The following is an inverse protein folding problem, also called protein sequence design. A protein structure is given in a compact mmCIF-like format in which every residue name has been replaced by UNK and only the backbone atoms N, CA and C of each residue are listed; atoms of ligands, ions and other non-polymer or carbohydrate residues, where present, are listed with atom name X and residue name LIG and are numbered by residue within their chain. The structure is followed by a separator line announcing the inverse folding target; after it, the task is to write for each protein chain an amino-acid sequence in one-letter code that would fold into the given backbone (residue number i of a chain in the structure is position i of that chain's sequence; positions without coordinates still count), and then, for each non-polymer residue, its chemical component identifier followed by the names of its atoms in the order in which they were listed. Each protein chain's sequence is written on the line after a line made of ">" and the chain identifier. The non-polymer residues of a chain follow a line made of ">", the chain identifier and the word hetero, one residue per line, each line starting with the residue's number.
data_IF_255545692997
#
_entry.id   IF_255545692997
#
_cell.length_a   1.000
_cell.length_b   1.000
_cell.length_c   1.000
_cell.angle_alpha   90.00
_cell.angle_beta   90.00
_cell.angle_gamma   90.00
#
_symmetry.space_group_name_H-M   'P 1'
#
loop_
_entity.id
_entity.type
_entity.pdbx_description
1 polymer ?
#
# COMPACT_ATOMS: atom_id res chain seq x y z
N UNK A 1 2.17 -20.40 -31.28
CA UNK A 1 2.04 -20.58 -29.92
C UNK A 1 1.52 -21.33 -28.76
N UNK A 2 2.17 -21.17 -27.82
CA UNK A 2 1.80 -22.08 -26.45
C UNK A 2 0.23 -21.41 -25.89
N UNK A 3 -0.64 -21.78 -25.73
CA UNK A 3 -1.35 -21.88 -24.59
C UNK A 3 -1.60 -20.25 -23.98
N UNK A 4 -0.35 -20.24 -23.20
CA UNK A 4 0.41 -19.40 -21.98
C UNK A 4 1.03 -18.64 -23.07
N UNK A 5 1.35 -18.41 -24.00
CA UNK A 5 2.13 -17.28 -24.59
C UNK A 5 1.31 -16.31 -25.54
N UNK A 6 0.09 -17.21 -25.73
CA UNK A 6 -1.20 -16.25 -26.09
C UNK A 6 -1.51 -15.61 -25.08
N UNK A 7 -2.45 -16.31 -24.12
CA UNK A 7 -2.46 -15.47 -22.76
C UNK A 7 -1.80 -14.56 -22.37
N UNK A 8 -0.47 -14.63 -22.51
CA UNK A 8 0.35 -13.39 -21.73
C UNK A 8 0.46 -12.25 -23.03
N UNK A 9 0.13 -12.81 -24.36
CA UNK A 9 -0.09 -11.90 -25.48
C UNK A 9 -1.12 -10.69 -25.17
N UNK A 10 -1.91 -11.68 -25.23
CA UNK A 10 -3.71 -10.98 -24.70
C UNK A 10 -3.36 -9.96 -23.95
N UNK A 11 -3.09 -10.17 -22.07
CA UNK A 11 -3.15 -9.62 -21.03
C UNK A 11 -2.22 -8.18 -21.92
N UNK A 12 -0.91 -7.97 -22.12
CA UNK A 12 0.09 -7.17 -22.69
C UNK A 12 -0.49 -6.43 -23.26
N UNK A 13 -1.32 -6.80 -24.41
CA UNK A 13 -2.18 -5.83 -25.12
C UNK A 13 -3.02 -5.48 -24.51
N UNK A 14 -4.54 -5.80 -23.69
CA UNK A 14 -5.11 -5.06 -22.46
C UNK A 14 -4.50 -4.09 -21.69
N UNK A 15 -3.20 -4.01 -21.62
CA UNK A 15 -2.50 -3.17 -20.95
C UNK A 15 -2.34 -2.49 -21.40
N UNK A 16 -1.54 -2.11 -22.42
CA UNK A 16 -0.83 -1.81 -23.65
C UNK A 16 -2.77 -0.66 -24.20
N UNK A 17 -3.79 -0.97 -24.36
CA UNK A 17 -4.71 -0.42 -24.50
C UNK A 17 -5.41 0.57 -23.57
N UNK A 18 -5.66 -0.21 -22.06
CA UNK A 18 -5.76 0.62 -20.79
C UNK A 18 -4.61 1.58 -20.86
N UNK A 19 -3.60 1.63 -20.87
CA UNK A 19 -2.70 2.76 -20.94
C UNK A 19 -2.32 4.10 -22.27
N UNK A 20 -3.03 3.62 -23.23
CA UNK A 20 -3.32 4.45 -24.83
C UNK A 20 -4.51 5.17 -24.46
N UNK A 21 -5.13 4.53 -23.41
CA UNK A 21 -6.92 4.88 -23.52
C UNK A 21 -6.71 6.62 -23.02
N UNK A 22 -7.50 7.20 -23.95
CA UNK A 22 -7.56 9.03 -23.64
C UNK A 22 -9.01 9.60 -23.37
N UNK A 23 -9.89 8.84 -23.02
CA UNK A 23 -11.28 9.21 -23.20
C UNK A 23 -11.87 7.89 -22.16
N UNK A 24 -12.76 7.79 -21.36
CA UNK A 24 -13.74 7.03 -20.72
C UNK A 24 -14.30 5.79 -21.26
N UNK A 25 -14.55 6.28 -22.51
CA UNK A 25 -15.36 5.62 -23.15
C UNK A 25 -14.30 4.45 -23.96
N UNK A 26 -13.28 4.51 -24.51
CA UNK A 26 -11.95 4.18 -24.32
C UNK A 26 -12.05 2.89 -23.58
N UNK A 27 -11.44 3.36 -22.10
CA UNK A 27 -11.91 2.48 -21.08
C UNK A 27 -12.81 1.84 -20.88
N UNK A 28 -14.03 2.29 -21.04
CA UNK A 28 -15.28 1.24 -21.37
C UNK A 28 -15.56 0.28 -22.30
N UNK A 29 -14.59 0.71 -23.54
CA UNK A 29 -14.81 -0.77 -24.60
C UNK A 29 -13.14 -1.32 -24.37
N UNK A 30 -12.50 -1.20 -23.88
CA UNK A 30 -11.40 -2.22 -22.76
C UNK A 30 -12.12 -3.46 -22.07
N UNK A 31 -12.61 -2.68 -21.36
CA UNK A 31 -13.57 -3.86 -20.04
C UNK A 31 -14.33 -4.74 -20.93
N UNK A 32 -14.81 -4.22 -22.41
CA UNK A 32 -15.87 -4.86 -22.75
C UNK A 32 -15.43 -6.12 -23.70
N UNK A 33 -14.04 -5.34 -24.29
CA UNK A 33 -13.35 -6.23 -25.29
C UNK A 33 -13.10 -7.29 -24.24
N UNK A 34 -12.63 -6.91 -22.85
CA UNK A 34 -12.04 -8.74 -21.69
C UNK A 34 -13.22 -9.07 -21.40
N UNK A 35 -14.52 -8.69 -21.68
CA UNK A 35 -15.52 -9.37 -21.32
C UNK A 35 -15.87 -10.74 -22.38
N UNK A 36 -15.83 -9.85 -23.81
CA UNK A 36 -16.23 -10.29 -24.97
C UNK A 36 -15.00 -10.86 -25.68
N UNK A 37 -13.88 -10.90 -25.04
CA UNK A 37 -12.44 -11.59 -25.68
C UNK A 37 -12.51 -13.17 -26.08
N UNK A 38 -12.58 -12.91 -27.56
CA UNK A 38 -12.64 -14.34 -28.26
C UNK A 38 -11.29 -15.71 -27.97
N UNK A 39 -10.23 -15.01 -27.10
CA UNK A 39 -9.28 -15.70 -27.10
C UNK A 39 -8.92 -16.28 -26.08
N UNK A 40 -7.66 -17.24 -25.34
CA UNK A 40 -7.91 -17.42 -23.61
C UNK A 40 -7.06 -15.81 -23.19
N UNK A 41 -7.75 -15.63 -21.86
CA UNK A 41 -7.56 -14.92 -20.84
C UNK A 41 -6.76 -15.39 -19.91
N UNK A 42 -7.42 -16.90 -19.29
CA UNK A 42 -6.85 -17.84 -18.40
C UNK A 42 -5.42 -18.78 -18.10
N UNK A 43 -4.81 -18.69 -17.71
CA UNK A 43 -3.80 -19.50 -17.66
C UNK A 43 -3.95 -20.97 -17.62
N UNK A 44 -3.41 -21.62 -18.62
CA UNK A 44 -3.52 -23.19 -18.31
C UNK A 44 -1.89 -23.62 -17.29
N UNK A 45 -2.27 -23.59 -16.04
CA UNK A 45 -1.31 -23.99 -15.06
C UNK A 45 -1.62 -25.29 -14.35
N UNK A 46 -2.05 -26.03 -14.88
CA UNK A 46 -2.51 -27.85 -13.82
C UNK A 46 -1.08 -27.94 -13.95
N UNK A 47 -0.23 -28.43 -14.65
CA UNK A 47 1.19 -28.87 -14.71
C UNK A 47 2.00 -28.16 -13.59
N UNK A 48 2.08 -26.48 -13.95
CA UNK A 48 2.79 -25.95 -13.00
C UNK A 48 2.37 -26.04 -11.12
N UNK A 49 0.94 -26.22 -11.53
CA UNK A 49 0.23 -25.89 -9.96
C UNK A 49 0.29 -27.56 -9.21
N UNK A 50 0.64 -28.61 -10.11
CA UNK A 50 0.77 -30.09 -10.04
C UNK A 50 2.34 -30.07 -9.30
N UNK A 51 3.79 -29.42 -10.06
CA UNK A 51 4.37 -29.36 -9.90
C UNK A 51 5.19 -28.24 -8.43
N UNK A 52 4.36 -27.45 -8.09
CA UNK A 52 4.29 -26.72 -7.02
C UNK A 52 3.64 -27.54 -5.79
N UNK A 53 2.78 -28.26 -5.93
CA UNK A 53 2.47 -29.33 -4.85
C UNK A 53 3.50 -30.53 -4.65
N UNK A 54 4.18 -30.94 -5.68
CA UNK A 54 5.00 -31.89 -5.46
C UNK A 54 6.42 -31.17 -4.65
N UNK A 55 6.79 -30.21 -5.49
CA UNK A 55 7.87 -29.36 -4.39
C UNK A 55 7.13 -29.37 -2.93
N UNK A 56 6.01 -28.28 -2.65
CA UNK A 56 5.76 -28.85 -1.39
C UNK A 56 5.67 -30.17 -0.42
N UNK A 57 5.14 -31.17 -1.42
CA UNK A 57 5.20 -33.02 -0.50
C UNK A 57 6.70 -33.19 -0.29
N UNK A 58 7.84 -32.94 -1.36
CA UNK A 58 9.44 -33.10 -1.24
C UNK A 58 9.53 -32.33 0.31
N UNK A 59 9.73 -31.07 0.09
CA UNK A 59 9.98 -29.92 1.71
C UNK A 59 8.91 -30.45 2.56
N UNK A 60 7.89 -30.83 2.61
CA UNK A 60 7.18 -31.72 3.83
C UNK A 60 8.14 -33.05 4.29
N UNK A 61 8.35 -34.13 3.41
CA UNK A 61 9.12 -35.32 3.78
C UNK A 61 10.41 -34.58 4.10
N UNK A 62 11.49 -33.89 3.39
CA UNK A 62 12.53 -33.33 3.63
C UNK A 62 12.57 -33.07 5.35
N UNK A 63 11.63 -31.64 5.63
CA UNK A 63 12.02 -31.34 7.13
C UNK A 63 11.36 -32.42 8.31
N UNK A 64 10.52 -33.47 7.56
CA UNK A 64 9.70 -34.25 8.68
C UNK A 64 11.16 -35.31 9.14
N UNK A 65 11.93 -35.43 7.87
CA UNK A 65 13.50 -36.51 7.93
C UNK A 65 14.42 -35.68 8.76
N UNK A 66 14.75 -34.50 8.25
CA UNK A 66 15.63 -33.77 8.98
C UNK A 66 15.42 -33.76 10.58
N UNK A 67 14.18 -33.46 10.78
CA UNK A 67 13.59 -33.45 12.59
C UNK A 67 14.09 -34.70 13.24
N UNK A 68 13.81 -35.73 12.56
CA UNK A 68 13.90 -36.88 13.20
C UNK A 68 15.27 -37.69 13.23
N UNK A 69 16.20 -37.40 12.55
CA UNK A 69 17.29 -37.44 12.38
C UNK A 69 18.15 -36.74 13.37
N UNK A 70 17.70 -35.25 14.22
CA UNK A 70 18.36 -34.41 14.90
C UNK A 70 19.70 -33.50 14.25
N UNK A 71 18.90 -33.34 13.09
CA UNK A 71 20.65 -32.40 12.80
C UNK A 71 20.34 -30.65 12.80
N UNK A 72 20.19 -30.50 13.72
CA UNK A 72 20.24 -29.09 14.35
C UNK A 72 21.70 -27.99 14.26
N UNK A 73 22.18 -28.27 13.17
CA UNK A 73 23.38 -27.88 12.66
C UNK A 73 23.84 -26.01 12.65
N UNK A 74 22.51 -25.38 11.98
CA UNK A 74 22.63 -24.54 11.60
C UNK A 74 21.78 -23.90 12.14
N UNK A 75 21.47 -22.65 11.75
CA UNK A 75 20.17 -21.06 11.90
C UNK A 75 18.76 -21.61 11.43
N UNK A 76 18.98 -21.78 9.68
CA UNK A 76 18.26 -22.61 9.27
C UNK A 76 17.42 -23.90 9.55
N UNK A 77 18.54 -24.95 9.78
CA UNK A 77 18.19 -26.05 10.73
C UNK A 77 17.37 -25.94 11.88
N UNK A 78 17.55 -24.92 13.00
CA UNK A 78 16.61 -24.48 13.92
C UNK A 78 15.09 -23.72 13.59
N UNK A 79 14.75 -23.54 12.18
CA UNK A 79 13.38 -22.91 12.00
C UNK A 79 13.05 -24.24 11.78
N UNK A 80 13.66 -24.96 10.73
CA UNK A 80 13.07 -25.91 10.58
C UNK A 80 12.50 -27.17 11.61
N UNK A 81 13.37 -27.44 12.39
CA UNK A 81 13.32 -28.01 14.02
C UNK A 81 12.30 -27.88 14.31
N UNK A 82 12.24 -26.34 14.98
CA UNK A 82 11.09 -25.68 15.53
C UNK A 82 9.69 -25.24 15.05
N UNK A 83 9.76 -25.26 13.35
CA UNK A 83 8.38 -25.61 12.69
C UNK A 83 7.54 -26.89 13.05
N UNK A 84 8.36 -28.27 12.60
CA UNK A 84 8.24 -29.87 12.47
C UNK A 84 7.72 -29.66 14.57
N UNK A 85 8.92 -29.41 14.90
CA UNK A 85 8.01 -29.87 16.84
C UNK A 85 7.05 -29.19 17.44
N UNK A 86 6.68 -27.82 16.63
CA UNK A 86 5.53 -27.42 17.41
C UNK A 86 4.49 -27.96 16.07
N UNK A 87 4.27 -28.69 15.40
CA UNK A 87 3.54 -29.25 14.09
C UNK A 87 2.21 -30.22 14.90
N UNK A 88 2.58 -30.80 15.63
CA UNK A 88 1.08 -31.11 16.04
C UNK A 88 0.40 -30.12 16.86
N UNK A 89 0.49 -28.90 16.90
CA UNK A 89 -0.36 -27.79 17.26
C UNK A 89 -0.85 -26.83 15.73
N UNK A 90 0.02 -26.33 14.86
CA UNK A 90 -0.34 -26.24 13.80
C UNK A 90 -1.32 -26.87 12.49
N UNK A 91 -0.63 -27.93 12.50
CA UNK A 91 -0.80 -28.82 11.44
C UNK A 91 -2.06 -28.64 11.48
N UNK A 92 -2.80 -29.77 12.59
CA UNK A 92 -4.41 -30.10 12.84
C UNK A 92 -5.14 -28.80 12.76
N UNK A 93 -4.39 -27.65 14.01
CA UNK A 93 -4.98 -26.38 13.56
C UNK A 93 -5.39 -25.33 12.74
N UNK A 94 -4.46 -25.63 11.44
CA UNK A 94 -4.43 -24.85 10.13
C UNK A 94 -5.54 -25.70 9.19
N UNK A 95 -5.46 -27.23 9.49
CA UNK A 95 -6.56 -27.73 8.78
C UNK A 95 -7.81 -27.89 9.03
N UNK A 96 -8.08 -27.29 10.33
CA UNK A 96 -9.59 -27.49 10.72
C UNK A 96 -9.55 -25.82 10.51
N UNK A 97 -9.01 -24.99 10.74
CA UNK A 97 -9.18 -23.59 10.04
C UNK A 97 -9.65 -23.57 8.28
N UNK A 98 -9.01 -24.27 7.32
CA UNK A 98 -9.22 -24.21 6.53
C UNK A 98 -10.51 -25.12 6.09
N UNK A 99 -11.09 -26.39 6.56
CA UNK A 99 -12.06 -27.12 6.32
C UNK A 99 -13.64 -26.04 6.83
N UNK A 100 -13.17 -25.44 8.27
CA UNK A 100 -14.17 -24.58 8.94
C UNK A 100 -14.78 -23.71 7.71
N UNK A 101 -13.26 -23.01 6.95
CA UNK A 101 -13.80 -21.74 6.34
C UNK A 101 -14.35 -22.03 4.73
N UNK A 102 -13.97 -23.38 4.36
CA UNK A 102 -14.95 -23.85 3.50
C UNK A 102 -16.47 -24.31 3.77
N UNK A 103 -16.32 -24.46 5.37
CA UNK A 103 -18.42 -24.42 5.77
C UNK A 103 -18.72 -23.02 6.25
N UNK A 104 -17.67 -22.28 6.63
CA UNK A 104 -18.21 -20.50 6.35
C UNK A 104 -19.07 -20.21 5.36
N UNK A 105 -18.68 -20.26 4.39
CA UNK A 105 -18.60 -20.27 2.71
C UNK A 105 -19.67 -20.70 2.43
N UNK A 106 -19.88 -21.34 2.38
CA UNK A 106 -20.88 -22.42 2.43
C UNK A 106 -22.47 -21.96 3.43
N UNK A 107 -22.25 -21.63 3.95
CA UNK A 107 -23.43 -20.72 4.99
C UNK A 107 -23.40 -21.81 5.98
N UNK A 108 -23.09 -22.97 6.56
CA UNK A 108 -22.88 -23.83 7.56
C UNK A 108 -22.48 -24.06 8.75
N UNK A 109 -21.92 -22.68 8.88
CA UNK A 109 -21.65 -22.41 10.66
C UNK A 109 -22.03 -21.29 10.73
N UNK A 110 -22.10 -20.91 12.25
CA UNK A 110 -22.84 -19.49 12.49
C UNK A 110 -22.33 -18.34 12.74
N UNK A 111 -23.15 -17.41 12.36
CA UNK A 111 -22.30 -16.20 12.33
C UNK A 111 -22.87 -15.55 13.54
N UNK A 112 -21.14 -14.95 14.17
CA UNK A 112 -21.08 -14.04 15.26
C UNK A 112 -22.03 -12.91 15.53
N UNK A 113 -22.51 -12.45 16.51
CA UNK A 113 -22.81 -11.02 16.51
C UNK A 113 -21.76 -10.03 16.19
N UNK A 114 -21.87 -8.73 15.85
CA UNK A 114 -20.76 -7.40 16.39
C UNK A 114 -20.10 -7.67 18.03
N UNK A 115 -19.20 -7.52 17.76
CA UNK A 115 -18.19 -6.86 16.98
C UNK A 115 -17.67 -7.77 16.21
N UNK A 116 -17.95 -9.25 16.45
CA UNK A 116 -17.24 -10.67 15.57
C UNK A 116 -17.76 -11.05 14.93
N UNK A 117 -18.81 -10.54 14.09
CA UNK A 117 -19.53 -10.94 12.72
C UNK A 117 -18.59 -11.01 11.51
N UNK A 118 -17.51 -11.13 11.66
CA UNK A 118 -16.40 -11.31 10.32
C UNK A 118 -16.48 -12.75 9.75
N UNK A 119 -16.00 -13.46 8.88
CA UNK A 119 -16.64 -14.84 8.45
C UNK A 119 -15.71 -15.87 8.66
N UNK A 120 -14.53 -15.33 9.31
CA UNK A 120 -13.51 -15.92 9.39
C UNK A 120 -12.63 -15.84 11.06
N UNK A 121 -13.70 -15.69 11.78
CA UNK A 121 -13.41 -15.72 13.44
C UNK A 121 -13.72 -16.57 13.79
N UNK A 122 -15.19 -17.28 12.91
CA UNK A 122 -15.34 -19.01 13.97
C UNK A 122 -14.61 -19.71 13.23
N UNK A 123 -13.90 -19.96 12.16
CA UNK A 123 -13.19 -20.56 11.33
C UNK A 123 -11.52 -20.66 12.32
N UNK A 124 -11.37 -19.28 12.57
CA UNK A 124 -10.26 -19.14 13.32
C UNK A 124 -10.40 -20.12 14.86
N UNK A 125 -11.45 -19.57 15.09
CA UNK A 125 -11.38 -20.03 16.74
C UNK A 125 -11.75 -21.76 16.96
N UNK A 126 -12.11 -22.36 15.79
CA UNK A 126 -11.87 -23.52 15.71
C UNK A 126 -10.59 -24.07 15.33
N UNK A 127 -10.11 -23.25 14.55
CA UNK A 127 -8.68 -23.50 14.57
C UNK A 127 -7.31 -23.71 15.31
N UNK A 128 -8.27 -22.74 16.47
CA UNK A 128 -7.62 -22.49 17.56
C UNK A 128 -7.82 -23.91 18.71
N UNK A 129 -9.14 -23.99 18.64
CA UNK A 129 -9.66 -24.87 19.85
C UNK A 129 -8.86 -26.40 19.78
N UNK A 130 -8.96 -27.24 18.56
CA UNK A 130 -8.17 -27.92 17.83
C UNK A 130 -6.84 -27.75 17.62
N UNK A 131 -6.32 -26.99 17.35
CA UNK A 131 -4.51 -27.02 17.84
C UNK A 131 -3.97 -27.10 19.63
N UNK A 132 -4.84 -26.47 20.03
CA UNK A 132 -5.12 -26.55 21.03
C UNK A 132 -5.18 -28.03 22.29
N UNK A 133 -5.89 -28.91 21.23
CA UNK A 133 -5.85 -30.36 21.57
C UNK A 133 -4.47 -31.12 21.50
N UNK A 134 -3.21 -29.99 21.03
CA UNK A 134 -1.47 -30.88 20.66
C UNK A 134 -1.39 -30.58 22.78
N UNK A 135 -1.72 -29.78 23.08
CA UNK A 135 -1.92 -30.07 24.97
C UNK A 135 -1.83 -31.13 25.82
N UNK A 136 -3.24 -31.77 25.35
CA UNK A 136 -3.35 -32.97 25.55
C UNK A 136 -2.39 -34.68 25.09
N UNK A 137 -1.63 -35.03 25.95
CA UNK A 137 -0.30 -35.79 25.94
C UNK A 137 -0.77 -36.62 24.55
N UNK A 138 -2.03 -37.34 25.08
CA UNK A 138 -2.12 -38.81 24.16
C UNK A 138 -2.33 -37.96 22.72
N UNK A 139 -2.92 -36.91 22.32
CA UNK A 139 -2.92 -36.87 21.08
C UNK A 139 -1.55 -36.02 20.27
N UNK A 140 -0.75 -35.90 21.24
CA UNK A 140 0.72 -35.48 21.16
C UNK A 140 1.07 -36.46 20.68
N UNK A 141 1.35 -37.56 21.69
CA UNK A 141 1.52 -39.05 21.04
C UNK A 141 1.30 -39.35 20.04
N UNK A 142 0.19 -39.52 19.88
CA UNK A 142 -0.23 -40.15 18.43
C UNK A 142 -0.54 -39.32 17.12
N UNK A 143 0.28 -38.24 17.33
CA UNK A 143 0.30 -36.91 15.95
C UNK A 143 1.75 -37.54 15.83
N UNK A 144 2.76 -37.93 16.42
CA UNK A 144 4.37 -38.05 16.13
C UNK A 144 4.35 -39.59 16.03
N UNK A 145 3.39 -40.23 16.66
CA UNK A 145 3.30 -41.87 16.52
C UNK A 145 3.21 -42.44 14.91
N UNK A 146 1.95 -41.32 14.20
CA UNK A 146 1.63 -41.07 13.25
C UNK A 146 2.61 -40.54 11.80
N UNK A 147 3.25 -39.55 12.16
CA UNK A 147 4.33 -38.92 11.69
C UNK A 147 5.50 -39.99 11.29
N UNK A 148 5.63 -40.19 12.86
CA UNK A 148 7.05 -41.09 12.54
C UNK A 148 6.99 -42.52 11.73
N UNK A 149 5.68 -43.05 12.02
CA UNK A 149 5.72 -44.27 10.91
C UNK A 149 5.59 -44.02 9.59
N UNK A 150 4.87 -42.74 8.85
CA UNK A 150 4.77 -41.77 8.11
C UNK A 150 6.14 -41.91 7.21
N UNK A 151 7.15 -41.19 7.78
CA UNK A 151 8.58 -40.85 7.53
C UNK A 151 9.19 -42.53 7.19
N UNK A 152 8.82 -43.14 8.41
CA UNK A 152 9.59 -44.73 8.36
C UNK A 152 9.24 -45.35 6.51
N UNK A 153 8.10 -44.96 6.45
CA UNK A 153 7.73 -45.26 5.53
C UNK A 153 8.12 -44.85 4.29
N UNK A 154 8.06 -43.62 3.98
CA UNK A 154 8.57 -42.93 3.32
C UNK A 154 9.72 -42.91 2.39
N UNK A 155 10.85 -43.19 3.84
CA UNK A 155 12.22 -43.19 3.42
C UNK A 155 12.85 -44.67 3.22
N UNK A 156 11.88 -45.62 3.55
CA UNK A 156 11.93 -47.15 3.26
C UNK A 156 12.73 -47.46 4.18
N UNK A 157 12.56 -47.55 5.10
CA UNK A 157 13.24 -47.57 6.61
C UNK A 157 14.38 -46.70 6.59
N UNK A 158 14.62 -45.66 6.27
CA UNK A 158 15.78 -44.84 6.56
C UNK A 158 16.85 -44.87 5.91
N UNK A 159 16.38 -45.88 4.34
CA UNK A 159 17.54 -45.74 3.87
C UNK A 159 17.23 -44.43 2.13
N UNK A 160 16.82 -43.90 2.30
CA UNK A 160 16.35 -42.59 1.72
C UNK A 160 16.60 -41.56 2.40
N UNK A 161 17.90 -40.41 2.72
CA UNK A 161 17.78 -39.57 3.30
C UNK A 161 17.94 -38.15 1.82
N UNK A 162 17.07 -36.92 2.62
CA UNK A 162 16.93 -35.91 1.85
C UNK A 162 17.85 -34.60 2.98
N UNK A 163 19.29 -34.72 2.61
CA UNK A 163 19.66 -33.16 3.23
C UNK A 163 18.85 -32.46 3.15
N UNK A 164 19.46 -31.34 4.28
CA UNK A 164 18.57 -29.74 4.52
C UNK A 164 18.58 -28.80 4.00
N UNK A 165 19.69 -29.19 2.67
CA UNK A 165 20.15 -28.43 1.23
C UNK A 165 18.99 -28.46 0.23
N UNK A 166 18.93 -29.96 0.00
CA UNK A 166 17.78 -30.03 -0.73
C UNK A 166 16.13 -29.74 0.17
N UNK A 167 16.00 -29.87 0.91
CA UNK A 167 15.14 -29.61 1.85
C UNK A 167 14.16 -27.55 1.42
N UNK A 168 16.12 -27.24 1.56
CA UNK A 168 15.67 -25.81 1.80
C UNK A 168 15.56 -24.91 0.36
N UNK A 169 15.98 -25.85 -1.03
CA UNK A 169 15.99 -25.18 -2.00
C UNK A 169 14.63 -25.81 -2.75
N UNK A 170 14.12 -26.89 -2.46
CA UNK A 170 12.50 -26.95 -2.64
C UNK A 170 11.57 -26.34 -2.28
N UNK A 171 11.95 -25.75 -0.58
CA UNK A 171 11.11 -24.50 -0.14
C UNK A 171 11.68 -23.46 -0.97
N UNK A 172 12.24 -22.86 -1.40
CA UNK A 172 12.37 -21.70 -2.23
C UNK A 172 11.93 -21.94 -3.54
N UNK A 173 12.35 -23.21 -4.05
CA UNK A 173 11.40 -23.54 -5.53
C UNK A 173 10.14 -23.19 -5.35
N UNK A 174 9.44 -24.13 -4.62
CA UNK A 174 7.72 -23.75 -4.12
C UNK A 174 7.27 -22.65 -3.98
N UNK A 175 7.94 -21.42 -3.36
CA UNK A 175 7.40 -20.52 -2.67
C UNK A 175 7.60 -19.44 -3.86
N UNK A 176 8.63 -19.32 -5.15
CA UNK A 176 8.71 -18.91 -5.82
C UNK A 176 7.71 -18.92 -6.91
N UNK A 177 7.47 -20.06 -7.15
CA UNK A 177 6.30 -21.15 -8.25
C UNK A 177 4.89 -20.64 -7.41
N UNK A 178 4.93 -20.64 -6.21
CA UNK A 178 3.52 -20.42 -5.73
C UNK A 178 3.26 -18.79 -5.82
N UNK A 179 4.75 -18.03 -5.99
CA UNK A 179 4.07 -16.47 -6.02
C UNK A 179 3.77 -15.92 -7.65
N UNK A 180 4.75 -16.68 -8.49
CA UNK A 180 4.52 -16.53 -10.01
C UNK A 180 3.16 -17.06 -10.37
N UNK A 181 2.42 -18.43 -9.43
CA UNK A 181 1.27 -18.69 -10.01
C UNK A 181 0.02 -17.52 -9.32
N UNK A 182 0.69 -17.26 -8.46
CA UNK A 182 -0.37 -16.36 -7.60
C UNK A 182 -0.61 -15.08 -8.45
N UNK A 183 0.61 -14.32 -9.20
CA UNK A 183 0.65 -13.29 -9.80
C UNK A 183 -0.42 -13.43 -10.98
N UNK A 184 -0.17 -14.18 -11.61
CA UNK A 184 -1.02 -14.84 -13.05
C UNK A 184 -2.27 -14.97 -12.77
N UNK A 185 -2.71 -15.68 -11.70
CA UNK A 185 -4.20 -15.43 -11.34
C UNK A 185 -4.83 -14.99 -11.27
N UNK A 186 -3.87 -13.52 -10.57
CA UNK A 186 -5.13 -12.64 -10.21
C UNK A 186 -4.47 -11.33 -11.21
N UNK A 187 -4.24 -11.55 -12.28
CA UNK A 187 -3.36 -10.53 -13.15
C UNK A 187 -4.75 -9.28 -13.18
N UNK A 188 -5.97 -9.54 -13.77
CA UNK A 188 -6.90 -8.84 -13.36
C UNK A 188 -6.78 -8.10 -12.32
N UNK A 189 -6.69 -7.66 -11.14
CA UNK A 189 -6.70 -7.07 -9.94
C UNK A 189 -5.65 -5.33 -10.38
N UNK A 190 -4.27 -5.65 -10.90
CA UNK A 190 -3.23 -4.77 -10.90
C UNK A 190 -3.99 -3.72 -11.99
N UNK A 191 -4.87 -4.69 -13.29
CA UNK A 191 -5.29 -4.11 -14.18
C UNK A 191 -6.33 -3.03 -14.08
N UNK A 192 -6.93 -3.64 -13.51
CA UNK A 192 -8.66 -3.16 -12.77
C UNK A 192 -8.02 -2.09 -11.92
N UNK A 193 -7.44 -2.10 -11.29
CA UNK A 193 -6.72 -0.90 -10.09
C UNK A 193 -6.25 0.08 -11.52
N UNK A 194 -5.25 0.49 -12.53
CA UNK A 194 -5.07 0.73 -13.43
C UNK A 194 -6.12 1.29 -14.38
N UNK A 195 -7.12 0.73 -14.86
CA UNK A 195 -8.40 1.36 -15.76
C UNK A 195 -8.56 2.55 -14.90
N UNK A 196 -9.12 2.42 -13.80
CA UNK A 196 -9.60 2.91 -12.49
C UNK A 196 -9.17 3.75 -11.74
N UNK A 197 -7.62 4.03 -11.50
CA UNK A 197 -6.70 5.24 -11.64
C UNK A 197 -7.05 5.90 -13.04
N UNK A 198 -6.56 5.97 -14.55
CA UNK A 198 -6.61 5.97 -15.61
C UNK A 198 -8.51 6.94 -15.63
N UNK A 199 -9.38 6.19 -15.12
CA UNK A 199 -10.61 6.80 -15.24
C UNK A 199 -10.91 8.06 -14.02
N UNK A 200 -10.45 7.89 -12.76
CA UNK A 200 -10.34 9.01 -11.99
C UNK A 200 -9.35 10.15 -12.85
N UNK A 201 -8.46 10.30 -13.09
CA UNK A 201 -7.63 10.82 -13.65
C UNK A 201 -8.30 11.91 -14.97
N UNK A 202 -9.11 10.93 -16.11
CA UNK A 202 -9.15 11.59 -17.25
C UNK A 202 -10.70 12.16 -16.42
N UNK A 203 -11.47 11.63 -15.57
CA UNK A 203 -12.65 12.48 -15.05
C UNK A 203 -12.17 13.95 -14.65
N UNK A 204 -10.98 14.04 -13.81
CA UNK A 204 -10.19 14.93 -13.07
C UNK A 204 -9.80 15.83 -13.56
N UNK A 205 -9.37 15.73 -15.11
CA UNK A 205 -8.50 16.30 -16.25
C UNK A 205 -7.29 16.42 -15.90
N UNK A 206 -6.50 15.45 -15.08
CA UNK A 206 -5.41 14.95 -14.53
C UNK A 206 -4.49 14.30 -15.99
N UNK A 207 -3.26 15.16 -15.89
CA UNK A 207 -2.70 14.26 -16.80
C UNK A 207 -1.09 13.62 -15.75
N UNK A 208 -1.17 12.10 -15.80
CA UNK A 208 0.09 11.36 -15.02
C UNK A 208 1.31 12.08 -15.84
N UNK A 209 2.14 12.39 -15.12
CA UNK A 209 3.72 12.46 -14.89
C UNK A 209 4.77 11.40 -15.07
N UNK A 210 5.56 10.84 -16.00
CA UNK A 210 6.33 9.71 -15.81
C UNK A 210 7.52 10.36 -15.01
N UNK A 211 8.18 10.01 -13.82
CA UNK A 211 9.05 10.80 -12.83
C UNK A 211 9.97 9.80 -12.15
N UNK A 212 11.03 9.94 -12.37
CA UNK A 212 12.17 9.31 -11.41
C UNK A 212 11.67 9.39 -10.30
N UNK A 213 11.16 8.27 -9.22
CA UNK A 213 11.07 8.77 -8.05
C UNK A 213 11.81 9.44 -6.67
N UNK A 214 13.10 8.96 -6.73
CA UNK A 214 14.23 9.35 -5.92
C UNK A 214 15.08 10.88 -6.56
N UNK A 215 15.02 10.99 -7.73
CA UNK A 215 15.23 12.03 -8.73
C UNK A 215 14.27 13.34 -8.36
N UNK A 216 13.34 12.97 -8.67
CA UNK A 216 11.90 14.01 -8.35
C UNK A 216 12.54 14.48 -7.16
N UNK A 217 12.20 13.57 -6.26
CA UNK A 217 12.40 13.99 -4.83
C UNK A 217 13.56 15.10 -4.35
N UNK A 218 15.09 14.74 -4.67
CA UNK A 218 15.95 15.16 -4.68
C UNK A 218 15.78 16.73 -5.79
N UNK A 219 15.05 16.61 -6.51
CA UNK A 219 15.01 17.93 -7.28
C UNK A 219 13.88 19.43 -6.52
N UNK A 220 12.86 18.31 -5.88
CA UNK A 220 12.10 19.12 -4.90
C UNK A 220 12.59 19.13 -3.80
N UNK A 221 13.43 18.60 -3.07
CA UNK A 221 14.03 18.97 -1.66
C UNK A 221 15.10 20.22 -2.07
N UNK A 222 15.57 20.26 -2.92
CA UNK A 222 16.47 21.68 -3.31
C UNK A 222 16.43 22.71 -3.36
N UNK A 223 14.47 22.72 -3.93
CA UNK A 223 13.32 23.98 -4.12
C UNK A 223 12.88 24.58 -2.42
N UNK A 224 12.48 23.29 -1.64
CA UNK A 224 11.06 23.15 -0.64
C UNK A 224 11.40 21.85 0.15
N UNK A 225 11.23 22.76 1.70
CA UNK A 225 11.89 22.43 2.91
C UNK A 225 10.51 20.85 3.38
N UNK A 226 9.57 21.34 2.60
CA UNK A 226 8.61 20.27 2.78
C UNK A 226 9.40 18.75 1.98
N UNK A 227 10.51 18.63 1.47
CA UNK A 227 11.04 17.61 0.72
C UNK A 227 11.69 16.73 1.58
N UNK A 228 12.85 17.67 2.72
CA UNK A 228 13.67 17.75 3.31
C UNK A 228 13.25 16.77 4.81
N UNK A 229 12.26 15.82 4.03
CA UNK A 229 11.63 14.66 5.41
C UNK A 229 12.40 13.31 5.20
N UNK A 230 12.73 13.19 6.37
CA UNK A 230 13.05 11.66 6.67
C UNK A 230 14.52 11.96 6.51
N UNK A 231 15.13 10.44 7.36
CA UNK A 231 16.77 10.81 7.00
C UNK A 231 17.31 9.57 6.33
N UNK A 232 16.63 8.14 5.48
CA UNK A 232 16.96 7.13 5.11
C UNK A 232 16.43 7.24 3.49
N UNK A 233 15.06 7.23 3.50
CA UNK A 233 14.69 7.45 1.62
C UNK A 233 13.63 8.24 1.58
N UNK A 234 13.73 9.03 0.44
CA UNK A 234 12.75 9.90 0.41
C UNK A 234 12.12 9.44 -1.77
N UNK A 235 10.87 9.54 -1.81
CA UNK A 235 10.41 9.54 -3.24
C UNK A 235 9.28 10.07 -3.52
N UNK A 236 8.87 10.65 -4.99
CA UNK A 236 8.00 11.17 -5.42
C UNK A 236 7.39 9.94 -6.07
N UNK A 237 6.40 9.57 -5.57
CA UNK A 237 5.63 7.68 -5.76
C UNK A 237 4.46 7.74 -7.17
N UNK A 238 4.04 8.79 -7.21
CA UNK A 238 2.86 9.49 -8.36
C UNK A 238 3.29 11.40 -7.85
N UNK A 239 2.57 11.48 -9.66
CA UNK A 239 2.95 13.00 -10.03
C UNK A 239 1.80 13.07 -10.96
N UNK A 240 0.79 14.29 -10.62
CA UNK A 240 0.09 15.10 -12.09
C UNK A 240 -0.33 16.14 -12.13
N UNK A 241 -0.61 16.55 -13.08
CA UNK A 241 -1.06 18.07 -13.38
C UNK A 241 -1.96 18.18 -13.82
N UNK A 242 -2.76 19.11 -13.52
CA UNK A 242 -4.16 19.89 -13.61
C UNK A 242 -3.60 21.36 -14.29
N UNK A 243 -5.02 21.74 -14.83
CA UNK A 243 -5.23 23.48 -14.74
C UNK A 243 -6.35 23.30 -13.79
N UNK A 244 -7.04 24.24 -13.07
CA UNK A 244 -7.65 24.84 -12.59
C UNK A 244 -8.50 25.74 -12.48
N UNK A 245 -9.37 25.77 -13.04
CA UNK A 245 -10.49 27.36 -14.18
C UNK A 245 -11.39 27.96 -12.92
N UNK A 246 -10.98 28.60 -12.40
CA UNK A 246 -12.00 29.75 -10.81
C UNK A 246 -12.52 30.89 -11.85
N UNK A 247 -13.50 31.01 -11.07
CA UNK A 247 -14.33 32.72 -11.72
C UNK A 247 -13.54 34.06 -11.74
N UNK A 248 -12.20 33.66 -10.93
CA UNK A 248 -11.40 35.00 -11.09
C UNK A 248 -10.06 35.16 -11.28
N UNK A 249 -9.23 33.62 -10.74
CA UNK A 249 -7.80 33.13 -11.18
C UNK A 249 -8.18 31.75 -12.02
N UNK A 250 -7.00 31.18 -12.62
CA UNK A 250 -6.74 30.40 -13.46
C UNK A 250 -5.56 30.12 -12.71
N UNK A 251 -5.31 28.44 -12.92
CA UNK A 251 -3.21 28.48 -12.39
C UNK A 251 -3.59 26.61 -12.99
N UNK A 252 -2.53 26.50 -13.33
CA UNK A 252 -1.80 25.19 -13.19
C UNK A 252 -0.93 24.75 -12.25
N UNK A 253 -1.33 23.34 -11.82
CA UNK A 253 -0.99 22.65 -10.84
C UNK A 253 -0.36 20.98 -11.10
N UNK A 254 0.61 21.07 -10.07
CA UNK A 254 0.94 19.59 -10.04
C UNK A 254 0.59 18.66 -8.48
N UNK A 255 -0.46 18.02 -8.59
CA UNK A 255 -0.62 17.04 -7.44
C UNK A 255 0.64 15.93 -7.39
N UNK A 256 1.01 15.46 -6.38
CA UNK A 256 2.27 14.77 -5.66
C UNK A 256 1.87 13.75 -4.68
N UNK A 257 2.24 12.60 -4.56
CA UNK A 257 2.30 11.73 -3.51
C UNK A 257 4.11 11.75 -2.77
N UNK A 258 4.36 12.18 -1.96
CA UNK A 258 5.68 12.06 -1.49
C UNK A 258 5.75 10.75 -0.23
N UNK A 259 6.88 10.24 -0.23
CA UNK A 259 7.16 9.19 0.30
C UNK A 259 8.76 9.26 1.06
N UNK A 260 8.30 9.12 2.48
CA UNK A 260 9.73 8.99 3.39
C UNK A 260 9.51 8.00 4.37
N UNK A 261 10.75 7.67 4.53
CA UNK A 261 11.10 7.30 5.56
C UNK A 261 12.11 7.70 6.57
N UNK A 262 12.00 7.28 8.27
CA UNK A 262 13.08 7.61 9.23
C UNK A 262 13.44 6.28 9.69
N UNK A 263 14.40 6.14 9.44
CA UNK A 263 15.46 5.22 10.71
C UNK A 263 15.96 6.04 11.88
N UNK A 264 15.29 5.16 12.80
CA UNK A 264 15.98 4.89 13.96
C UNK A 264 16.32 3.64 14.36
N UNK A 265 17.26 3.70 15.49
CA UNK A 265 17.65 2.77 16.49
C UNK A 265 17.49 2.69 17.65
N UNK A 266 16.69 1.45 17.96
CA UNK A 266 15.85 1.12 19.29
C UNK A 266 16.84 0.57 20.14
N UNK A 267 16.77 0.86 21.35
CA UNK A 267 17.88 -0.14 22.00
C UNK A 267 16.61 -0.90 23.48
N UNK A 268 16.52 -2.00 23.47
CA UNK A 268 16.25 -3.22 24.38
C UNK A 268 16.93 -3.99 24.82
N UNK A 269 16.87 -4.27 26.48
CA UNK A 269 17.15 -5.27 27.23
C UNK A 269 16.20 -6.26 26.93
N UNK A 270 17.17 -7.41 26.56
CA UNK A 270 16.50 -9.01 26.75
C UNK A 270 16.49 -9.43 28.07
N UNK A 271 15.91 -10.66 28.28
CA UNK A 271 15.47 -11.18 29.47
C UNK A 271 16.23 -11.28 30.05
N UNK A 272 17.64 -11.45 29.53
CA UNK A 272 19.18 -11.98 30.20
C UNK A 272 19.74 -10.70 30.64
N UNK A 273 19.43 -9.61 30.43
CA UNK A 273 19.89 -8.02 30.69
C UNK A 273 20.69 -7.62 29.92
N UNK A 274 20.98 -8.20 28.69
CA UNK A 274 21.65 -7.78 27.70
C UNK A 274 20.99 -6.70 26.74
N UNK A 275 22.12 -5.60 26.48
CA UNK A 275 21.75 -4.32 25.79
C UNK A 275 21.52 -5.12 23.94
N UNK A 276 19.93 -4.98 23.48
CA UNK A 276 20.09 -5.30 22.33
C UNK A 276 19.89 -4.02 21.41
N UNK A 277 19.67 -4.24 20.00
CA UNK A 277 19.97 -2.87 19.41
C UNK A 277 18.93 -3.67 17.85
N UNK A 278 18.20 -2.69 17.56
CA UNK A 278 17.32 -2.84 16.53
C UNK A 278 17.02 -1.58 15.49
N UNK A 279 17.35 -1.78 13.87
CA UNK A 279 17.11 -0.78 13.79
C UNK A 279 15.75 -0.93 13.32
N UNK A 280 14.95 0.76 13.42
CA UNK A 280 13.20 0.53 12.75
C UNK A 280 13.27 1.30 11.75
N UNK A 281 12.34 0.92 10.43
CA UNK A 281 11.74 1.92 9.50
C UNK A 281 10.12 2.40 9.51
N UNK A 282 10.52 3.51 9.75
CA UNK A 282 9.06 4.59 9.79
C UNK A 282 8.48 5.39 8.41
N UNK A 283 7.99 4.56 8.19
CA UNK A 283 7.33 4.73 6.61
C UNK A 283 6.55 6.16 6.77
N UNK A 284 6.03 7.16 5.88
CA UNK A 284 5.51 7.85 6.05
C UNK A 284 4.92 8.62 4.41
N UNK A 285 3.82 9.26 4.14
CA UNK A 285 3.39 9.74 3.08
C UNK A 285 2.52 11.30 3.52
N UNK A 286 2.74 12.14 2.33
CA UNK A 286 2.35 13.68 2.31
C UNK A 286 1.90 13.58 0.49
N UNK A 287 0.71 14.15 1.19
CA UNK A 287 -0.33 14.37 -0.47
C UNK A 287 -0.30 15.78 -0.43
N UNK A 288 -0.23 16.70 -1.65
CA UNK A 288 -0.19 18.33 -1.90
C UNK A 288 -0.71 18.59 -3.55
N UNK A 289 -0.24 19.66 -3.29
CA UNK A 289 -0.28 20.21 -4.87
C UNK A 289 1.21 21.63 -4.87
N UNK A 290 1.68 21.58 -6.18
CA UNK A 290 2.72 22.46 -6.58
C UNK A 290 1.96 23.39 -7.33
N UNK A 291 2.06 25.03 -7.01
CA UNK A 291 1.77 25.49 -7.85
C UNK A 291 2.56 27.04 -7.73
N UNK A 292 1.83 28.03 -8.85
CA UNK A 292 2.67 29.31 -8.62
C UNK A 292 1.48 30.17 -7.91
N UNK A 293 1.52 30.62 -6.83
CA UNK A 293 1.08 31.88 -5.89
C UNK A 293 1.73 33.35 -6.03
N UNK A 294 1.30 33.96 -6.80
CA UNK A 294 2.34 35.54 -6.82
C UNK A 294 1.81 36.55 -6.22
N UNK A 295 1.17 36.23 -4.86
CA UNK A 295 0.93 37.18 -3.65
C UNK A 295 1.65 37.15 -2.67
N UNK A 296 2.33 36.14 -2.25
CA UNK A 296 3.64 36.12 -1.09
C UNK A 296 4.94 35.59 -1.49
N UNK A 297 5.73 35.84 -1.13
CA UNK A 297 7.25 34.97 -1.07
C UNK A 297 7.75 35.03 0.30
N UNK A 298 8.69 33.94 0.20
CA UNK A 298 9.77 33.21 1.31
C UNK A 298 8.65 33.22 2.85
N UNK A 299 7.49 32.71 2.70
CA UNK A 299 6.25 33.05 3.61
C UNK A 299 6.41 30.97 4.12
N UNK A 300 6.37 30.78 4.96
CA UNK A 300 5.73 29.13 5.29
C UNK A 300 5.07 29.47 6.36
N UNK A 301 3.93 28.63 6.17
CA UNK A 301 2.82 27.82 7.57
C UNK A 301 3.24 26.67 7.80
N UNK A 302 3.37 26.11 8.89
CA UNK A 302 3.40 24.72 9.52
C UNK A 302 2.70 24.15 10.86
N UNK A 303 1.96 23.21 10.53
CA UNK A 303 0.90 22.77 11.87
C UNK A 303 1.55 21.40 11.95
N UNK A 304 2.73 21.05 10.76
CA UNK A 304 3.52 19.83 10.98
C UNK A 304 4.57 19.99 11.92
N UNK A 305 5.04 19.00 13.01
CA UNK A 305 5.98 19.14 14.30
C UNK A 305 7.40 18.73 13.74
N UNK A 306 6.71 17.31 12.69
CA UNK A 306 8.48 16.98 12.34
C UNK A 306 9.39 17.92 11.32
N UNK A 307 8.56 18.91 10.54
CA UNK A 307 8.99 19.70 10.01
C UNK A 307 9.45 21.09 10.79
N UNK A 308 10.68 22.00 10.21
CA UNK A 308 10.60 23.62 10.92
C UNK A 308 11.43 23.91 9.64
N UNK A 309 10.58 25.06 9.84
CA UNK A 309 10.90 26.25 8.14
C UNK A 309 11.81 27.67 9.09
N UNK A 310 13.17 27.74 8.17
CA UNK A 310 13.98 28.69 8.49
C UNK A 310 13.59 29.88 8.30
N UNK A 311 13.75 31.06 9.51
CA UNK A 311 13.12 32.42 9.40
C UNK A 311 12.86 33.39 10.62
N UNK A 312 12.48 34.54 10.58
CA UNK A 312 11.99 34.95 11.88
C UNK A 312 10.49 34.71 11.99
N UNK A 313 10.44 34.31 13.07
CA UNK A 313 8.37 34.04 13.85
C UNK A 313 8.08 35.17 13.51
N UNK A 314 6.66 35.08 12.77
CA UNK A 314 5.63 35.76 12.52
C UNK A 314 4.27 35.26 13.67
N UNK A 315 3.27 36.47 13.93
CA UNK A 315 2.18 35.80 15.15
C UNK A 315 1.55 36.60 14.47
N UNK A 316 -0.18 36.57 14.20
CA UNK A 316 -1.42 36.73 13.97
C UNK A 316 -1.73 37.75 14.91
N UNK A 317 -2.93 38.83 14.94
CA UNK A 317 -4.20 38.58 16.38
C UNK A 317 -4.86 37.81 16.55
N UNK A 318 -4.82 36.55 15.76
CA UNK A 318 -5.74 35.45 16.36
C UNK A 318 -5.28 34.24 16.94
N UNK A 319 -5.20 34.09 18.15
CA UNK A 319 -4.43 33.35 19.40
C UNK A 319 -4.93 31.69 18.26
N UNK A 320 -6.47 31.53 17.90
CA UNK A 320 -6.98 30.18 17.23
C UNK A 320 -5.78 30.04 16.07
N UNK A 321 -5.38 30.98 15.10
CA UNK A 321 -4.83 30.34 13.87
C UNK A 321 -3.51 29.96 14.77
N UNK A 322 -2.80 31.00 15.70
CA UNK A 322 -1.22 30.81 16.08
C UNK A 322 -1.27 29.18 16.92
N UNK A 323 -2.29 29.16 17.35
CA UNK A 323 -2.44 27.25 18.18
C UNK A 323 -2.17 26.41 17.11
N UNK A 324 -2.76 26.54 15.84
CA UNK A 324 -2.63 25.99 14.38
C UNK A 324 -1.48 25.99 13.70
N UNK A 325 -1.01 27.15 13.43
CA UNK A 325 0.22 27.23 12.36
C UNK A 325 0.82 27.75 13.23
N UNK A 326 2.74 27.48 13.13
CA UNK A 326 3.26 28.46 13.18
C UNK A 326 3.78 28.87 11.58
N UNK A 327 4.23 30.10 12.09
CA UNK A 327 4.40 31.31 10.44
C UNK A 327 5.62 31.85 11.09
N UNK A 328 6.52 31.47 9.66
CA UNK A 328 8.34 32.01 9.45
C UNK A 328 8.15 32.86 8.19
N UNK A 329 9.12 33.54 8.48
CA UNK A 329 9.38 34.36 6.97
C UNK A 329 10.74 34.83 7.24
N UNK A 330 10.95 35.84 5.95
CA UNK A 330 11.98 36.10 5.79
C UNK A 330 11.89 38.08 6.07
N UNK A 331 10.53 38.29 5.81
CA UNK A 331 10.25 39.56 5.59
C UNK A 331 8.93 39.59 6.44
N UNK A 332 8.63 40.48 7.81
CA UNK A 332 7.59 40.35 8.41
C UNK A 332 6.68 41.23 7.64
N UNK A 333 7.01 41.88 7.10
CA UNK A 333 6.22 43.04 6.33
C UNK A 333 5.39 42.19 5.40
N UNK A 334 6.39 40.78 4.28
CA UNK A 334 5.31 39.90 3.52
C UNK A 334 4.21 38.75 4.23
N UNK A 335 4.57 38.64 5.25
CA UNK A 335 3.70 38.00 6.32
C UNK A 335 2.72 38.76 6.89
N UNK A 336 2.41 39.94 7.27
CA UNK A 336 1.70 41.06 7.92
C UNK A 336 0.33 40.72 6.57
N UNK A 337 1.28 41.60 5.26
CA UNK A 337 0.14 41.54 4.17
C UNK A 337 -0.13 40.13 3.34
N UNK A 338 0.11 39.00 3.40
CA UNK A 338 -0.81 37.80 3.18
C UNK A 338 -1.52 37.37 4.47
N UNK A 339 -1.31 37.84 5.47
CA UNK A 339 -2.07 37.25 6.69
C UNK A 339 -2.93 38.46 7.08
N UNK A 340 -4.02 39.19 5.90
CA UNK A 340 -5.00 40.00 6.36
C UNK A 340 -6.21 38.89 7.22
N UNK A 341 -6.92 39.61 8.29
CA UNK A 341 -7.93 38.66 8.93
C UNK A 341 -8.38 37.95 8.04
N UNK A 342 -9.11 38.11 6.85
CA UNK A 342 -9.67 37.55 5.59
C UNK A 342 -9.45 35.83 5.57
N UNK A 343 -7.97 35.97 5.15
CA UNK A 343 -7.09 35.53 4.78
C UNK A 343 -6.46 34.25 6.25
N UNK A 344 -6.62 34.90 7.32
CA UNK A 344 -6.51 34.10 8.60
C UNK A 344 -7.42 33.31 8.69
N UNK A 345 -8.42 33.94 8.82
CA UNK A 345 -9.96 33.15 8.47
C UNK A 345 -9.80 31.95 7.99
N UNK A 346 -9.83 32.09 6.48
CA UNK A 346 -10.04 30.84 5.25
C UNK A 346 -8.72 30.11 6.05
N UNK A 347 -7.21 30.23 5.89
CA UNK A 347 -6.47 29.75 6.27
C UNK A 347 -6.67 28.49 7.71
N UNK A 348 -7.40 29.50 8.45
CA UNK A 348 -8.02 28.51 9.69
C UNK A 348 -8.99 27.44 9.70
N UNK A 349 -9.70 27.56 8.55
CA UNK A 349 -10.69 26.44 7.91
C UNK A 349 -9.92 25.66 7.18
N UNK A 350 -8.93 26.05 6.85
CA UNK A 350 -8.30 25.07 6.06
C UNK A 350 -7.48 23.99 6.45
N UNK A 351 -7.21 24.44 7.80
CA UNK A 351 -6.31 23.70 8.91
C UNK A 351 -7.58 22.78 9.60
N UNK A 352 -8.68 23.18 9.39
CA UNK A 352 -9.26 22.17 10.03
C UNK A 352 -10.14 20.97 9.40
N UNK A 353 -9.91 21.51 7.89
CA UNK A 353 -10.09 20.33 7.10
C UNK A 353 -9.35 19.19 6.61
N UNK A 354 -7.86 19.54 7.48
CA UNK A 354 -6.79 19.15 6.46
C UNK A 354 -5.24 18.34 7.02
N UNK A 355 -4.88 17.35 7.32
CA UNK A 355 -4.48 16.84 8.52
C UNK A 355 -3.23 17.03 8.02
N UNK A 356 -2.62 17.89 8.80
CA UNK A 356 -1.20 18.40 9.30
C UNK A 356 -0.90 19.63 8.43
N UNK A 357 -1.74 20.23 7.63
CA UNK A 357 -1.37 21.00 6.82
C UNK A 357 0.34 21.98 7.19
N UNK A 358 1.01 22.09 5.72
CA UNK A 358 1.97 22.69 4.96
C UNK A 358 1.41 23.41 4.28
N UNK A 359 2.04 24.82 3.88
CA UNK A 359 2.07 25.70 3.45
C UNK A 359 3.55 26.59 2.82
N UNK A 360 4.01 26.05 2.00
CA UNK A 360 5.62 26.48 1.56
C UNK A 360 5.65 27.77 0.30
N UNK A 361 5.50 28.70 0.62
CA UNK A 361 5.55 29.53 -0.62
C UNK A 361 7.19 30.30 -0.48
N UNK A 362 8.15 29.91 -1.31
CA UNK A 362 9.43 30.16 -2.05
C UNK A 362 9.67 31.65 -2.13
N UNK A 363 10.98 32.24 -2.44
CA UNK A 363 11.29 32.93 -3.01
C UNK A 363 10.46 33.33 -4.67
N UNK A 364 10.60 32.66 -4.87
CA UNK A 364 9.75 33.23 -6.73
C UNK A 364 8.75 32.70 -6.83
N UNK A 365 7.80 33.12 -5.41
CA UNK A 365 6.39 32.39 -5.44
C UNK A 365 5.78 31.19 -5.76
N UNK A 366 6.45 30.06 -6.31
CA UNK A 366 6.64 28.61 -6.13
C UNK A 366 6.03 28.20 -5.03
N UNK A 367 4.81 27.76 -4.67
CA UNK A 367 4.47 27.11 -3.88
C UNK A 367 4.09 25.74 -3.56
N UNK A 368 4.43 24.58 -2.56
CA UNK A 368 3.86 24.20 -1.96
C UNK A 368 2.81 23.83 -0.92
N UNK A 369 2.05 22.72 -1.23
CA UNK A 369 0.38 22.69 -0.02
C UNK A 369 0.52 21.40 0.09
N UNK A 370 0.60 20.82 1.41
CA UNK A 370 1.12 19.39 1.67
C UNK A 370 0.40 19.29 3.10
N UNK A 371 -0.35 17.74 2.92
CA UNK A 371 -0.91 17.14 4.66
C UNK A 371 -0.97 15.56 4.04
N UNK A 372 -1.22 15.09 5.23
CA UNK A 372 -1.02 13.46 5.53
C UNK A 372 -2.24 13.24 4.67
N UNK A 373 -3.34 13.63 4.22
CA UNK A 373 -4.79 12.83 3.63
C UNK A 373 -4.48 12.11 2.37
N UNK A 374 -4.63 10.60 2.63
CA UNK A 374 -4.30 9.87 1.58
C UNK A 374 -5.55 9.65 0.57
N UNK A 375 -6.47 10.25 1.04
CA UNK A 375 -7.99 10.56 0.23
C UNK A 375 -8.16 11.31 -0.78
N UNK A 376 -7.02 12.59 -1.05
CA UNK A 376 -7.13 12.97 -1.97
C UNK A 376 -6.72 13.05 -2.78
N UNK A 377 -6.12 11.93 -3.29
CA UNK A 377 -6.11 10.84 -5.03
C UNK A 377 -6.50 9.55 -5.06
N UNK A 378 -6.96 8.91 -3.75
CA UNK A 378 -8.01 7.75 -4.01
C UNK A 378 -9.11 7.38 -3.60
N UNK A 379 -9.53 7.09 -4.73
CA UNK A 379 -10.88 6.38 -4.70
C UNK A 379 -10.43 5.15 -4.44
N UNK A 380 -11.51 4.49 -3.24
CA UNK A 380 -11.06 2.75 -3.22
C UNK A 380 -12.61 2.34 -4.70
N UNK A 381 -12.16 1.27 -5.56
CA UNK A 381 -12.91 0.64 -6.43
C UNK A 381 -13.82 -0.39 -5.52
N UNK A 382 -14.86 -0.45 -5.79
CA UNK A 382 -15.63 -1.87 -6.11
C UNK A 382 -15.48 -3.03 -6.14
N UNK A 383 -15.30 -2.92 -7.69
CA UNK A 383 -15.75 -4.38 -8.82
C UNK A 383 -14.43 -4.18 -9.44
N UNK A 384 -13.75 -4.97 -10.68
CA UNK A 384 -13.24 -4.83 -11.38
C UNK A 384 -13.52 -6.03 -12.71
N UNK A 385 -12.34 -6.52 -13.56
CA UNK A 385 -12.38 -7.14 -14.34
C UNK A 385 -12.91 -8.72 -14.13
N UNK A 386 -13.29 -8.88 -13.14
CA UNK A 386 -13.99 -10.50 -12.64
C UNK A 386 -15.15 -9.95 -12.43
N UNK A 387 -16.07 -9.04 -12.46
CA UNK A 387 -17.18 -8.50 -12.76
C UNK A 387 -17.54 -7.45 -13.50
N UNK A 388 -17.36 -7.24 -15.00
CA UNK A 388 -16.57 -6.30 -15.94
C UNK A 388 -18.29 -5.57 -16.18
N UNK A 389 -19.57 -6.33 -16.19
CA UNK A 389 -20.69 -5.39 -16.00
C UNK A 389 -20.41 -4.27 -14.79
N UNK A 390 -20.44 -4.58 -13.86
CA UNK A 390 -20.68 -3.77 -12.34
C UNK A 390 -19.17 -2.74 -12.41
N UNK A 391 -18.16 -3.43 -13.04
CA UNK A 391 -17.08 -2.43 -13.33
C UNK A 391 -17.57 -1.24 -14.22
N UNK A 392 -17.98 -1.70 -15.22
CA UNK A 392 -18.11 -0.69 -16.38
C UNK A 392 -19.31 0.06 -15.76
N UNK A 393 -20.52 0.48 -14.95
CA UNK A 393 -21.06 0.62 -14.16
C UNK A 393 -20.67 1.83 -13.47
N UNK A 394 -19.54 1.21 -12.92
CA UNK A 394 -18.78 2.34 -11.96
C UNK A 394 -18.04 2.74 -12.61
N UNK A 395 -16.96 2.62 -13.53
CA UNK A 395 -16.87 3.40 -13.94
C UNK A 395 -17.25 4.73 -14.99
N UNK A 396 -18.72 4.20 -15.72
CA UNK A 396 -19.90 5.18 -15.78
C UNK A 396 -19.98 6.11 -15.04
N UNK A 397 -20.12 6.22 -13.90
CA UNK A 397 -20.34 7.06 -12.53
C UNK A 397 -19.25 8.48 -12.56
N UNK A 398 -18.71 8.28 -13.33
CA UNK A 398 -17.64 9.90 -13.15
C UNK A 398 -17.09 10.15 -12.02
N UNK A 399 -16.33 9.35 -11.57
CA UNK A 399 -15.30 9.55 -10.30
C UNK A 399 -14.77 10.91 -10.06
N UNK A 400 -15.94 11.76 -8.80
CA UNK A 400 -15.18 12.99 -8.91
C UNK A 400 -13.98 12.57 -7.36
N UNK A 401 -12.88 13.57 -7.60
CA UNK A 401 -12.11 13.90 -5.92
C UNK A 401 -12.73 15.10 -5.84
N UNK A 402 -13.48 14.88 -4.66
CA UNK A 402 -14.29 15.98 -4.02
C UNK A 402 -13.62 17.07 -3.31
N UNK A 403 -12.59 16.01 -2.24
CA UNK A 403 -11.47 16.74 -1.38
C UNK A 403 -10.19 17.55 -2.34
N UNK A 404 -9.88 17.25 -3.77
CA UNK A 404 -9.50 17.67 -4.54
C UNK A 404 -9.96 19.29 -4.67
N UNK A 405 -11.19 18.88 -5.49
CA UNK A 405 -11.90 19.95 -5.93
C UNK A 405 -11.97 21.50 -4.72
N UNK A 406 -12.17 20.50 -3.52
CA UNK A 406 -12.14 21.46 -2.12
C UNK A 406 -11.24 22.34 -1.68
N UNK A 407 -9.89 21.72 -2.16
CA UNK A 407 -8.62 22.41 -1.98
C UNK A 407 -8.47 23.19 -2.82
N UNK A 408 -8.49 23.15 -4.31
CA UNK A 408 -8.59 23.89 -5.41
C UNK A 408 -9.50 24.89 -5.42
N UNK A 409 -10.23 24.93 -4.93
CA UNK A 409 -11.51 25.67 -4.42
C UNK A 409 -10.73 27.00 -3.32
N UNK A 410 -10.70 26.52 -2.00
CA UNK A 410 -9.42 27.04 -1.47
C UNK A 410 -8.26 27.85 -1.60
N UNK A 411 -7.68 26.94 -2.24
CA UNK A 411 -6.48 28.06 -3.26
C UNK A 411 -7.06 29.01 -3.79
N UNK A 412 -7.84 29.27 -4.71
CA UNK A 412 -8.42 29.85 -5.49
C UNK A 412 -9.53 31.25 -4.64
N UNK A 413 -9.71 30.87 -3.83
CA UNK A 413 -10.15 31.77 -2.70
C UNK A 413 -9.27 32.64 -1.81
N UNK A 414 -8.00 31.82 -1.18
CA UNK A 414 -6.69 32.31 -0.95
C UNK A 414 -5.93 33.74 -2.01
N UNK A 415 -6.22 32.58 -3.14
CA UNK A 415 -5.97 33.92 -4.35
C UNK A 415 -6.43 35.24 -4.43
N UNK A 416 -7.69 34.76 -4.57
CA UNK A 416 -8.98 36.16 -3.80
C UNK A 416 -8.85 37.25 -3.02
N UNK A 417 -8.24 36.37 -2.11
CA UNK A 417 -8.26 37.17 -0.74
C UNK A 417 -6.74 38.23 -0.83
N UNK A 418 -5.80 37.40 -0.94
CA UNK A 418 -4.77 37.92 -1.00
C UNK A 418 -4.67 39.08 -2.43
N UNK A 419 -4.94 38.99 -3.08
CA UNK A 419 -5.10 40.10 -4.66
C UNK A 419 -6.17 41.08 -4.11
N UNK A 420 -6.48 41.65 -3.17
CA UNK A 420 -7.00 42.84 -2.79
C UNK A 420 -6.47 43.42 -1.70
N UNK A 421 -5.28 42.73 -1.27
CA UNK A 421 -4.42 42.96 -0.30
C UNK A 421 -3.05 43.51 -1.04
N UNK A 422 -2.75 43.21 -2.49
CA UNK A 422 -2.37 43.85 -3.28
C UNK A 422 -2.48 44.91 -4.15
N UNK A 423 -3.52 44.77 -4.49
CA UNK A 423 -3.89 46.24 -5.10
C UNK A 423 -3.94 47.60 -4.45
#
# INVERSE_FOLDING_TARGET
>A
MSHNSQVKANIEQIKADVEAATSQDHLMNVIDSVQHHTGPLDYNDQLPTALMWVLFAITAVGMMMNYMIGGNYSAIGAVMYNAMHYSAIWVPGGIAFLVSQKFSKQGKLPMLKPPLDRPWVVPAMIGVAVGLLAFVPMWFQGYWFLVANLTIMITNQGQFYYPLEITAVTLILAALLYYWLRKRKYWRNPVSDRIHMRDILLNNNLTEQKVKPESKARELESKFREFDRGNHRREIQAMYSGEYQGEVHQFAFQLYHFHYVDKRTETYQDSEGNTKTRTRYDHFDRYGVLLNFPFAKSVSLDSDPRISFPGKKYTTASNAFNRMFKVRTRDEMQAARLLSPAVVEALSEFGDDFTRPVIEIIGNSDTCIAFEDKDLLSLRRRFGLDKPDAFKEEIAGHAKLEKLDALLATIHNLMRLSDNNFA
#
